data_IF_839308085960
#
_entry.id   IF_839308085960
#
_cell.length_a   1.000
_cell.length_b   1.000
_cell.length_c   1.000
_cell.angle_alpha   90.00
_cell.angle_beta   90.00
_cell.angle_gamma   90.00
#
_symmetry.space_group_name_H-M   'P 1'
#
loop_
_entity.id
_entity.type
_entity.pdbx_description
1 polymer ?
#
# COMPACT_ATOMS: atom_id res chain seq x y z
N UNK A 1 -17.71 8.98 16.92
CA UNK A 1 -19.11 8.09 16.61
C UNK A 1 -19.53 6.87 17.85
N UNK A 2 -19.25 5.95 17.74
CA UNK A 2 -19.46 5.13 18.93
C UNK A 2 -19.42 6.18 20.64
N UNK A 3 -18.45 6.34 20.53
CA UNK A 3 -18.52 7.53 21.57
C UNK A 3 -19.58 8.42 21.89
N UNK A 4 -20.13 9.18 20.64
CA UNK A 4 -20.84 10.03 20.62
C UNK A 4 -22.28 9.10 21.02
N UNK A 5 -22.73 8.11 20.16
CA UNK A 5 -23.76 7.14 19.86
C UNK A 5 -24.00 7.45 21.91
N UNK A 6 -22.88 6.08 22.55
CA UNK A 6 -22.58 6.19 23.80
C UNK A 6 -23.17 6.96 24.61
N UNK A 7 -22.60 8.00 24.56
CA UNK A 7 -23.13 9.59 25.26
C UNK A 7 -24.94 9.59 24.94
N UNK A 8 -25.02 8.98 23.98
CA UNK A 8 -26.50 9.39 23.61
C UNK A 8 -27.42 8.91 24.02
N UNK A 9 -26.94 7.57 24.06
CA UNK A 9 -27.71 6.09 25.09
C UNK A 9 -27.67 6.25 26.89
N UNK A 10 -26.91 7.08 27.08
CA UNK A 10 -26.63 7.37 28.63
C UNK A 10 -25.48 6.04 29.10
N UNK A 11 -25.18 5.35 28.30
CA UNK A 11 -23.93 4.32 28.65
C UNK A 11 -22.65 5.13 29.00
N UNK A 12 -22.30 4.40 30.41
CA UNK A 12 -21.18 5.39 31.13
C UNK A 12 -19.79 4.51 30.11
N UNK A 13 -19.10 4.76 30.08
CA UNK A 13 -17.82 3.87 29.13
C UNK A 13 -17.03 2.98 30.14
N UNK A 14 -17.15 2.79 31.75
CA UNK A 14 -17.57 1.69 32.15
C UNK A 14 -18.37 0.13 32.36
N UNK A 15 -19.35 0.65 31.37
CA UNK A 15 -20.61 -0.41 30.89
C UNK A 15 -20.71 -0.66 30.13
N UNK A 16 -19.55 -0.13 28.74
CA UNK A 16 -19.74 -0.55 27.51
C UNK A 16 -19.56 -2.31 27.54
N UNK A 17 -20.15 -3.02 26.59
CA UNK A 17 -19.99 -4.56 26.20
C UNK A 17 -19.78 -4.37 24.93
N UNK A 18 -19.58 -5.72 24.79
CA UNK A 18 -19.35 -6.18 23.12
C UNK A 18 -20.65 -5.81 22.41
N UNK A 19 -21.51 -6.35 23.27
CA UNK A 19 -22.75 -6.18 22.60
C UNK A 19 -22.95 -4.80 21.70
N UNK A 20 -23.10 -3.90 23.47
CA UNK A 20 -23.06 -2.49 22.31
C UNK A 20 -23.03 -2.64 21.07
N UNK A 21 -21.44 -2.69 21.31
CA UNK A 21 -20.36 -2.43 20.07
C UNK A 21 -21.29 -2.98 19.12
N UNK A 22 -21.15 -3.91 18.83
CA UNK A 22 -22.04 -4.73 17.66
C UNK A 22 -22.88 -4.41 17.39
N UNK A 23 -24.23 -4.11 18.42
CA UNK A 23 -25.36 -3.03 18.17
C UNK A 23 -25.29 -1.99 17.09
N UNK A 24 -24.17 -0.74 17.82
CA UNK A 24 -24.12 -0.11 17.26
C UNK A 24 -23.43 -0.22 16.00
N UNK A 25 -22.47 -1.65 15.45
CA UNK A 25 -21.99 -1.77 13.98
C UNK A 25 -23.14 -2.19 13.21
N UNK A 26 -24.32 -2.84 14.01
CA UNK A 26 -25.56 -3.13 13.04
C UNK A 26 -25.17 -3.90 11.97
N UNK A 27 -26.38 -3.37 10.77
CA UNK A 27 -25.40 -3.93 9.24
C UNK A 27 -24.72 -2.72 8.92
N UNK A 28 -23.63 -1.89 9.15
CA UNK A 28 -23.33 -1.77 8.76
C UNK A 28 -21.15 -2.18 8.84
N UNK A 29 -21.04 -3.31 8.86
CA UNK A 29 -20.05 -3.48 9.29
C UNK A 29 -19.29 -3.73 7.88
N UNK A 30 -17.99 -4.18 7.94
CA UNK A 30 -17.32 -4.95 6.74
C UNK A 30 -17.39 -6.32 6.90
N UNK A 31 -17.25 -6.94 5.37
CA UNK A 31 -17.71 -8.13 4.85
C UNK A 31 -19.59 -7.90 5.08
N UNK A 32 -20.33 -9.36 5.38
CA UNK A 32 -21.59 -9.91 4.93
C UNK A 32 -22.14 -9.92 6.52
N UNK A 33 -21.32 -9.74 7.78
CA UNK A 33 -22.02 -10.25 8.93
C UNK A 33 -23.03 -8.90 9.45
N UNK A 34 -23.96 -9.27 10.16
CA UNK A 34 -24.96 -8.33 10.37
C UNK A 34 -25.41 -8.70 11.49
N UNK A 35 -25.46 -7.74 12.41
CA UNK A 35 -26.14 -7.85 14.11
C UNK A 35 -27.37 -7.17 14.38
N UNK A 36 -27.99 -8.45 14.94
CA UNK A 36 -29.37 -7.98 15.21
C UNK A 36 -29.78 -8.13 17.07
N UNK A 37 -30.37 -7.11 17.70
CA UNK A 37 -30.85 -5.71 17.07
C UNK A 37 -29.59 -4.59 16.72
N UNK A 38 -30.14 -3.55 15.68
CA UNK A 38 -29.11 -2.90 15.26
C UNK A 38 -29.42 -1.71 16.45
N UNK A 39 -28.74 -0.53 16.25
CA UNK A 39 -28.85 0.60 16.52
C UNK A 39 -30.14 1.65 16.30
N UNK A 40 -30.50 1.28 15.05
CA UNK A 40 -31.32 1.67 13.61
C UNK A 40 -30.48 3.34 12.79
N UNK A 41 -29.31 3.01 13.75
CA UNK A 41 -28.69 4.19 12.85
C UNK A 41 -28.44 4.25 10.97
N UNK A 42 -29.94 3.71 10.56
CA UNK A 42 -29.88 3.85 9.06
C UNK A 42 -29.15 5.19 8.80
N UNK A 43 -28.25 5.62 7.83
CA UNK A 43 -27.89 6.85 6.99
C UNK A 43 -29.15 6.50 6.26
N UNK A 44 -29.79 7.97 6.12
CA UNK A 44 -30.55 8.11 5.02
C UNK A 44 -29.71 8.11 3.25
N UNK A 45 -30.51 7.92 2.92
CA UNK A 45 -29.75 7.58 0.95
C UNK A 45 -29.63 9.25 0.85
N UNK A 46 -29.14 10.28 1.43
CA UNK A 46 -28.76 11.37 1.26
C UNK A 46 -27.41 11.68 0.32
N UNK A 47 -27.94 12.31 -0.54
CA UNK A 47 -26.58 12.60 -1.42
C UNK A 47 -25.64 13.53 -0.46
N UNK A 48 -24.16 12.90 -0.47
CA UNK A 48 -22.76 13.19 0.23
C UNK A 48 -21.89 14.25 -0.59
N UNK A 49 -21.78 15.48 -0.02
CA UNK A 49 -20.54 16.58 0.36
C UNK A 49 -19.73 15.96 0.22
N UNK A 50 -18.99 15.30 -0.45
CA UNK A 50 -17.23 15.23 -0.11
C UNK A 50 -16.41 16.46 0.52
N UNK A 51 -17.00 17.86 0.18
CA UNK A 51 -15.87 19.16 0.24
C UNK A 51 -16.29 19.13 1.85
N UNK A 52 -17.91 19.17 2.37
CA UNK A 52 -18.25 19.22 3.48
C UNK A 52 -18.06 18.21 4.39
N UNK A 53 -17.67 16.58 4.21
CA UNK A 53 -17.26 15.42 4.72
C UNK A 53 -15.74 15.92 5.23
N UNK A 54 -14.81 16.18 4.06
CA UNK A 54 -12.95 16.58 4.62
C UNK A 54 -12.86 17.98 5.87
N UNK A 55 -13.64 18.35 5.28
CA UNK A 55 -13.53 19.95 6.62
C UNK A 55 -14.06 19.24 7.70
N UNK A 56 -14.88 18.28 7.93
CA UNK A 56 -15.84 18.30 9.10
C UNK A 56 -14.58 16.77 9.54
N UNK A 57 -14.24 16.16 8.53
CA UNK A 57 -12.95 14.68 9.31
C UNK A 57 -11.89 15.72 9.87
N UNK A 58 -10.84 16.62 8.50
CA UNK A 58 -10.41 17.36 9.70
C UNK A 58 -9.93 18.06 11.04
N UNK A 59 -11.42 19.12 10.93
CA UNK A 59 -12.09 19.22 12.35
C UNK A 59 -12.00 18.17 13.84
N UNK A 60 -12.12 16.81 13.42
CA UNK A 60 -12.28 16.24 14.34
C UNK A 60 -10.80 15.33 14.39
N UNK A 61 -10.06 14.90 13.61
CA UNK A 61 -8.78 14.82 13.60
C UNK A 61 -7.60 16.03 14.12
N UNK A 62 -7.45 16.98 13.93
CA UNK A 62 -6.99 18.14 14.36
C UNK A 62 -7.35 18.32 15.91
N UNK A 63 -8.89 18.05 16.43
CA UNK A 63 -9.47 18.89 17.55
C UNK A 63 -9.89 17.56 18.56
N UNK A 64 -9.24 16.37 18.43
CA UNK A 64 -9.42 15.32 18.83
C UNK A 64 -9.71 15.10 20.77
N UNK A 65 -9.07 16.75 21.43
CA UNK A 65 -9.41 16.90 22.64
C UNK A 65 -10.52 17.69 22.87
N UNK A 66 -11.27 18.24 22.23
CA UNK A 66 -12.10 19.36 22.71
C UNK A 66 -13.21 19.58 21.55
N UNK A 67 -13.40 18.85 20.72
CA UNK A 67 -14.88 18.65 19.91
C UNK A 67 -16.41 18.52 20.82
N UNK A 68 -16.87 19.61 21.75
CA UNK A 68 -17.95 19.80 21.44
C UNK A 68 -18.21 19.72 20.58
N UNK A 69 -19.61 18.75 19.90
CA UNK A 69 -20.23 18.68 18.69
C UNK A 69 -21.75 19.36 19.23
N UNK A 70 -21.70 20.74 18.48
CA UNK A 70 -23.10 21.29 18.86
C UNK A 70 -24.55 20.32 18.03
N UNK A 71 -24.90 19.99 19.38
CA UNK A 71 -26.06 19.06 19.22
C UNK A 71 -26.99 19.85 18.14
N UNK A 72 -27.14 21.24 17.65
CA UNK A 72 -27.89 22.07 17.11
C UNK A 72 -27.35 21.53 15.41
N UNK A 73 -26.01 21.00 15.12
CA UNK A 73 -25.93 20.83 13.77
C UNK A 73 -26.41 19.03 12.88
N UNK A 74 -27.42 19.12 13.19
CA UNK A 74 -28.53 18.31 12.41
C UNK A 74 -27.19 17.88 11.40
N UNK A 75 -27.17 19.06 10.69
CA UNK A 75 -26.34 17.78 9.18
C UNK A 75 -24.95 17.57 9.34
N UNK A 76 -24.43 18.09 10.57
CA UNK A 76 -22.89 17.55 10.54
C UNK A 76 -22.81 16.28 11.43
N UNK A 77 -24.20 15.86 12.53
CA UNK A 77 -24.85 14.58 12.97
C UNK A 77 -25.07 13.75 12.03
N UNK A 78 -25.85 14.22 10.82
CA UNK A 78 -25.99 13.11 9.62
C UNK A 78 -25.03 12.53 9.07
N UNK A 79 -23.84 13.51 8.94
CA UNK A 79 -22.92 13.26 7.95
C UNK A 79 -22.05 12.48 8.47
N UNK A 80 -21.63 12.89 9.58
CA UNK A 80 -20.62 11.69 10.34
C UNK A 80 -21.05 10.42 10.88
N UNK A 81 -22.68 10.27 11.09
CA UNK A 81 -23.65 9.00 10.84
C UNK A 81 -22.93 8.42 9.02
N UNK A 82 -23.29 9.31 8.33
CA UNK A 82 -23.58 8.36 7.13
C UNK A 82 -21.99 8.20 7.00
N UNK A 83 -21.39 8.34 7.31
CA UNK A 83 -19.47 8.51 7.15
C UNK A 83 -19.03 7.28 7.76
N UNK A 84 -19.49 6.67 8.54
CA UNK A 84 -18.80 6.30 10.08
C UNK A 84 -18.06 4.93 9.64
N UNK A 85 -16.97 4.93 10.39
CA UNK A 85 -15.77 3.81 10.31
C UNK A 85 -16.19 2.93 10.84
N UNK A 86 -16.59 1.81 10.41
CA UNK A 86 -16.45 0.72 10.73
C UNK A 86 -15.05 -0.21 9.82
N UNK A 87 -14.74 0.55 9.39
CA UNK A 87 -13.22 0.43 8.61
C UNK A 87 -11.87 0.53 8.92
N UNK A 88 -11.63 0.39 10.65
CA UNK A 88 -11.06 0.32 11.29
C UNK A 88 -9.28 1.50 10.94
N UNK A 89 -8.57 1.72 11.34
CA UNK A 89 -7.17 2.59 11.65
C UNK A 89 -7.32 3.56 12.00
N UNK A 90 -6.07 4.64 12.01
CA UNK A 90 -6.13 6.13 12.59
C UNK A 90 -6.71 7.19 11.83
N UNK A 91 -6.64 7.17 10.62
CA UNK A 91 -6.48 8.04 9.39
C UNK A 91 -7.89 8.29 9.28
N UNK A 92 -8.89 9.31 8.72
CA UNK A 92 -10.23 9.57 8.61
C UNK A 92 -10.44 8.96 7.59
N UNK A 93 -11.47 8.56 7.34
CA UNK A 93 -11.86 7.65 6.08
C UNK A 93 -13.79 7.91 6.08
N UNK A 94 -14.41 8.11 5.06
CA UNK A 94 -15.64 7.92 4.35
C UNK A 94 -15.99 6.37 3.75
N UNK A 95 -17.09 6.07 3.78
CA UNK A 95 -17.56 4.36 2.91
C UNK A 95 -18.75 5.43 2.32
N UNK A 96 -18.47 5.52 1.28
CA UNK A 96 -19.34 6.20 0.31
C UNK A 96 -19.56 4.89 -0.86
N UNK A 97 -21.11 5.81 -1.93
CA UNK A 97 -21.00 4.66 -3.08
C UNK A 97 -21.54 5.80 -4.12
N UNK A 98 -20.80 5.32 -5.54
CA UNK A 98 -20.52 5.94 -6.40
C UNK A 98 -21.16 5.32 -7.97
N UNK A 99 -22.59 5.94 -7.87
CA UNK A 99 -23.20 5.83 -9.33
C UNK A 99 -22.33 5.90 -10.68
N UNK A 100 -22.62 4.48 -10.77
CA UNK A 100 -21.67 4.19 -12.06
C UNK A 100 -21.60 4.93 -13.45
N UNK A 101 -23.25 5.60 -13.73
CA UNK A 101 -23.70 6.68 -15.41
C UNK A 101 -23.60 7.97 -14.51
N UNK A 102 -24.11 8.42 -13.80
CA UNK A 102 -24.37 9.68 -12.97
C UNK A 102 -23.03 10.47 -11.83
N UNK A 103 -22.10 9.43 -11.42
CA UNK A 103 -21.02 9.82 -10.71
C UNK A 103 -21.77 10.67 -9.46
N UNK A 104 -23.23 10.48 -8.74
CA UNK A 104 -23.63 10.58 -7.75
C UNK A 104 -23.18 10.35 -6.80
N UNK A 105 -22.80 10.65 -5.55
CA UNK A 105 -21.91 10.27 -4.13
C UNK A 105 -23.47 10.17 -2.87
N UNK A 106 -23.04 8.92 -2.40
CA UNK A 106 -24.10 8.18 -1.50
C UNK A 106 -23.19 7.98 -0.15
N UNK A 107 -24.41 7.89 0.68
CA UNK A 107 -23.27 6.42 1.99
C UNK A 107 -23.29 5.32 1.77
N UNK A 108 -22.49 4.90 1.82
CA UNK A 108 -21.65 3.42 1.37
C UNK A 108 -21.86 2.48 1.94
N UNK A 109 -22.72 3.21 3.17
CA UNK A 109 -23.07 2.14 4.74
C UNK A 109 -24.47 1.55 4.31
N UNK A 110 -25.08 1.46 3.11
CA UNK A 110 -26.20 1.09 2.66
C UNK A 110 -26.16 0.10 1.77
N UNK A 111 -26.08 -0.94 2.14
CA UNK A 111 -26.07 -2.26 0.73
C UNK A 111 -27.10 -2.26 -0.27
N UNK A 112 -26.70 -2.88 -1.40
CA UNK A 112 -27.69 -2.79 -2.43
C UNK A 112 -28.83 -1.80 -3.44
N UNK A 113 -27.56 -0.55 -3.23
CA UNK A 113 -27.72 0.60 -4.27
C UNK A 113 -27.32 -0.06 -5.57
N UNK A 114 -28.86 -0.31 -6.38
CA UNK A 114 -28.66 -0.25 -7.85
C UNK A 114 -27.88 0.65 -8.66
N UNK A 115 -26.62 0.34 -9.04
CA UNK A 115 -26.13 0.70 -10.43
C UNK A 115 -24.90 1.87 -9.45
N UNK A 116 -24.62 1.24 -8.49
CA UNK A 116 -23.69 1.76 -7.22
C UNK A 116 -22.53 1.23 -6.92
N UNK A 117 -20.97 1.46 -7.20
CA UNK A 117 -19.71 1.29 -6.86
C UNK A 117 -19.29 1.37 -5.31
N UNK A 118 -19.28 0.67 -4.16
CA UNK A 118 -18.56 1.28 -3.53
C UNK A 118 -17.58 1.11 -3.00
N UNK A 119 -17.02 2.42 -2.00
CA UNK A 119 -15.85 2.73 -2.12
C UNK A 119 -15.43 2.96 -0.35
N UNK A 120 -14.03 3.03 -0.12
CA UNK A 120 -13.30 3.59 0.84
C UNK A 120 -12.77 4.98 1.04
N UNK A 121 -12.96 6.16 1.15
CA UNK A 121 -12.52 7.41 1.09
C UNK A 121 -11.71 7.65 1.73
N UNK A 122 -10.11 7.73 2.20
CA UNK A 122 -9.19 8.27 2.82
C UNK A 122 -9.07 9.93 2.49
N UNK A 123 -9.19 10.64 3.51
CA UNK A 123 -8.96 11.58 3.24
C UNK A 123 -7.33 12.21 3.44
N UNK A 124 -7.43 13.18 2.57
CA UNK A 124 -5.79 13.72 2.31
C UNK A 124 -5.13 14.45 3.51
N UNK A 125 -3.91 14.31 3.67
CA UNK A 125 -3.07 15.83 4.31
C UNK A 125 -2.50 15.78 3.43
N UNK A 126 -2.25 17.42 3.08
CA UNK A 126 -1.86 17.96 2.01
C UNK A 126 -0.23 18.20 2.27
N UNK A 127 0.02 18.29 3.75
CA UNK A 127 1.58 18.61 4.53
C UNK A 127 2.33 17.14 4.10
N UNK A 128 1.84 15.97 4.25
CA UNK A 128 2.14 14.82 4.17
C UNK A 128 2.05 14.03 2.84
N UNK A 129 1.07 15.10 1.89
CA UNK A 129 1.04 14.19 0.39
C UNK A 129 0.40 12.76 0.92
N UNK A 130 -0.95 12.82 1.28
CA UNK A 130 -0.93 11.20 2.37
C UNK A 130 -1.65 10.45 1.52
N UNK A 131 -2.52 11.38 0.24
CA UNK A 131 -3.13 10.94 -0.87
C UNK A 131 -2.62 10.58 -2.19
N UNK A 132 -2.03 11.65 -2.60
CA UNK A 132 -1.20 11.21 -3.71
C UNK A 132 0.12 9.88 -3.30
N UNK A 133 0.70 9.96 -2.10
CA UNK A 133 1.45 8.73 -1.75
C UNK A 133 0.76 7.21 -1.22
N UNK A 134 -0.27 7.53 -0.94
CA UNK A 134 -1.06 6.01 -1.08
C UNK A 134 -1.53 5.75 -3.13
N UNK A 135 -1.40 6.48 -3.94
CA UNK A 135 -2.36 6.37 -5.28
C UNK A 135 -0.70 6.27 -5.82
N UNK A 136 0.77 6.46 -5.18
CA UNK A 136 1.61 6.14 -5.82
C UNK A 136 2.17 4.74 -5.67
N UNK A 137 1.16 4.38 -4.00
CA UNK A 137 1.73 2.97 -3.40
C UNK A 137 1.25 2.35 -4.31
N UNK A 138 -0.39 2.83 -4.85
CA UNK A 138 -0.76 1.98 -5.39
C UNK A 138 -0.40 1.57 -6.86
N UNK A 139 -0.13 2.60 -7.77
CA UNK A 139 0.72 2.06 -8.89
C UNK A 139 2.14 1.26 -8.75
N UNK A 140 3.07 1.53 -7.87
CA UNK A 140 4.23 0.41 -7.47
C UNK A 140 3.58 -0.67 -6.94
N UNK A 141 2.48 -1.43 -6.42
CA UNK A 141 2.07 -2.37 -6.29
C UNK A 141 1.55 -2.83 -7.20
N UNK A 142 0.65 -2.43 -8.56
CA UNK A 142 0.12 -3.07 -9.42
C UNK A 142 0.90 -3.15 -10.44
N UNK A 143 1.87 -2.86 -10.70
CA UNK A 143 3.52 -2.90 -11.66
C UNK A 143 4.36 -4.13 -11.13
N UNK A 144 4.47 -4.26 -9.87
CA UNK A 144 5.02 -5.76 -9.04
C UNK A 144 3.73 -6.65 -9.07
N UNK A 145 2.73 -6.46 -9.55
CA UNK A 145 1.86 -7.47 -9.35
C UNK A 145 1.24 -7.91 -8.39
N UNK A 146 0.77 -6.99 -7.56
CA UNK A 146 0.43 -7.18 -6.00
C UNK A 146 -1.47 -7.47 -6.73
N UNK A 147 -2.17 -7.79 -6.44
CA UNK A 147 -3.61 -7.76 -6.95
C UNK A 147 -4.22 -6.72 -5.75
N UNK A 148 -4.69 -5.59 -6.08
CA UNK A 148 -5.36 -4.58 -5.44
C UNK A 148 -6.88 -4.27 -6.19
N UNK A 149 -7.43 -4.19 -5.48
CA UNK A 149 -9.03 -3.47 -5.99
C UNK A 149 -8.57 -1.66 -6.54
N UNK A 150 -9.53 -1.28 -7.82
CA UNK A 150 -8.89 -0.34 -8.34
C UNK A 150 -9.16 0.61 -7.50
N UNK A 151 -7.87 1.96 -7.44
CA UNK A 151 -7.85 3.12 -6.63
C UNK A 151 -7.64 3.97 -7.42
N UNK A 152 -8.12 5.42 -7.05
CA UNK A 152 -7.87 6.76 -7.59
C UNK A 152 -7.94 7.85 -6.60
N UNK A 153 -7.21 9.16 -7.25
CA UNK A 153 -7.42 10.15 -6.26
C UNK A 153 -8.66 10.66 -6.83
N UNK A 154 -9.63 11.71 -5.66
CA UNK A 154 -10.52 12.01 -6.09
C UNK A 154 -10.12 13.35 -5.56
N UNK A 155 -10.51 14.57 -6.28
CA UNK A 155 -10.43 15.75 -5.70
C UNK A 155 -11.78 16.48 -5.64
N UNK A 156 -11.65 17.31 -4.03
CA UNK A 156 -13.01 18.03 -3.88
C UNK A 156 -12.30 19.14 -3.34
N UNK A 157 -12.37 20.48 -3.21
CA UNK A 157 -12.44 21.73 -3.06
C UNK A 157 -10.88 22.09 -3.33
N UNK A 158 -10.20 21.36 -3.66
CA UNK A 158 -8.95 21.89 -3.94
C UNK A 158 -7.79 20.87 -3.23
N UNK A 159 -8.72 19.95 -2.89
CA UNK A 159 -7.55 18.96 -1.81
C UNK A 159 -7.31 17.76 -2.61
N UNK A 160 -7.06 16.49 -2.80
CA UNK A 160 -6.91 15.12 -3.04
C UNK A 160 -6.67 14.52 -1.52
N UNK A 161 -8.30 13.37 -2.16
CA UNK A 161 -8.56 12.55 -1.17
C UNK A 161 -8.28 11.18 -2.26
N UNK A 162 -7.92 9.86 -1.42
CA UNK A 162 -7.41 8.81 -1.76
C UNK A 162 -9.16 8.15 -1.68
N UNK A 163 -9.66 7.10 -2.97
CA UNK A 163 -10.40 6.61 -2.88
C UNK A 163 -10.09 5.22 -3.28
N UNK A 164 -10.83 4.06 -2.85
CA UNK A 164 -10.37 2.69 -3.04
C UNK A 164 -11.60 1.82 -3.23
N UNK A 165 -11.57 1.07 -3.97
CA UNK A 165 -13.35 0.19 -4.28
C UNK A 165 -13.33 -0.64 -3.43
N UNK A 166 -14.45 -1.04 -2.56
CA UNK A 166 -14.42 -2.33 -1.45
C UNK A 166 -14.60 -3.80 -2.78
N UNK A 167 -13.75 -4.77 -1.80
CA UNK A 167 -13.63 -5.92 -2.36
C UNK A 167 -14.75 -6.79 -1.62
N UNK A 168 -15.36 -6.30 -0.94
CA UNK A 168 -16.35 -6.79 -0.13
C UNK A 168 -17.71 -6.75 -0.01
N UNK A 169 -18.04 -5.64 -1.66
CA UNK A 169 -18.92 -5.21 -2.18
C UNK A 169 -19.23 -5.47 -3.56
N UNK A 170 -18.95 -6.97 -4.11
CA UNK A 170 -19.05 -7.20 -5.60
C UNK A 170 -20.46 -6.77 -5.76
N UNK A 171 -20.64 -5.88 -7.02
CA UNK A 171 -22.30 -5.25 -7.94
C UNK A 171 -23.47 -5.18 -6.68
N UNK A 172 -22.47 -4.71 -4.93
CA UNK A 172 -23.72 -4.26 -4.06
C UNK A 172 -23.87 -5.31 -3.32
N UNK A 173 -23.82 -6.70 -3.42
CA UNK A 173 -23.82 -7.83 -2.77
C UNK A 173 -22.56 -7.31 -1.69
N UNK A 174 -23.37 -8.15 -0.42
CA UNK A 174 -22.26 -8.52 0.64
C UNK A 174 -21.47 -9.69 0.36
N UNK A 175 -20.18 -9.76 0.93
CA UNK A 175 -19.25 -10.56 0.79
C UNK A 175 -18.62 -11.20 1.79
N UNK A 176 -18.82 -12.33 2.66
CA UNK A 176 -18.13 -12.29 3.94
C UNK A 176 -16.05 -12.19 3.98
N UNK A 177 -15.98 -11.42 4.94
CA UNK A 177 -14.73 -11.24 5.02
C UNK A 177 -14.29 -11.45 6.39
N UNK A 178 -12.76 -11.94 6.73
CA UNK A 178 -12.05 -12.03 7.84
C UNK A 178 -10.90 -11.80 7.91
N UNK A 179 -10.33 -10.63 9.15
CA UNK A 179 -9.05 -10.09 8.93
C UNK A 179 -8.02 -11.40 9.55
N UNK A 180 -7.00 -11.78 8.85
CA UNK A 180 -5.96 -12.42 9.69
C UNK A 180 -6.09 -12.09 11.27
N UNK A 181 -6.19 -10.92 11.54
CA UNK A 181 -6.04 -10.77 13.07
C UNK A 181 -8.09 -11.61 13.83
N UNK A 182 -8.97 -11.49 12.89
CA UNK A 182 -9.83 -12.36 13.55
C UNK A 182 -9.84 -13.58 13.53
N UNK A 183 -8.84 -14.64 12.14
CA UNK A 183 -9.05 -16.03 12.51
C UNK A 183 -7.90 -16.13 13.60
N UNK A 184 -6.96 -15.42 13.38
CA UNK A 184 -5.61 -16.08 14.16
C UNK A 184 -5.52 -14.56 15.10
N UNK A 185 -5.87 -14.71 16.77
CA UNK A 185 -5.56 -13.04 16.95
C UNK A 185 -4.02 -13.22 17.67
N UNK A 186 -3.53 -14.41 17.70
CA UNK A 186 -1.86 -14.25 18.17
C UNK A 186 -0.95 -14.06 16.76
N UNK A 187 -1.53 -13.88 15.73
CA UNK A 187 -0.47 -14.19 14.71
C UNK A 187 0.06 -12.94 14.67
N UNK A 188 1.16 -13.35 14.47
CA UNK A 188 2.50 -12.13 14.48
C UNK A 188 3.58 -12.20 13.43
N UNK A 189 3.49 -13.13 12.38
CA UNK A 189 4.78 -13.30 11.58
C UNK A 189 3.91 -13.75 10.31
N UNK A 190 4.80 -13.48 8.99
CA UNK A 190 4.59 -14.38 7.88
C UNK A 190 4.41 -15.79 7.66
N UNK A 191 5.38 -16.52 8.26
CA UNK A 191 5.04 -18.12 8.40
C UNK A 191 3.37 -18.28 8.90
N UNK A 192 3.08 -17.80 10.28
CA UNK A 192 1.32 -17.91 10.38
C UNK A 192 0.66 -17.32 9.79
N UNK A 193 1.23 -16.20 9.08
CA UNK A 193 -0.18 -16.10 7.98
C UNK A 193 -0.44 -16.77 6.60
N UNK A 194 1.19 -17.46 6.08
CA UNK A 194 0.93 -19.11 5.29
C UNK A 194 0.40 -19.83 5.87
N UNK A 195 0.63 -20.08 7.12
CA UNK A 195 -0.05 -21.30 7.99
C UNK A 195 -1.48 -21.07 7.84
N UNK A 196 -2.18 -20.04 7.93
CA UNK A 196 -3.54 -20.09 7.89
C UNK A 196 -4.32 -19.90 6.23
N UNK A 197 -3.20 -19.32 5.23
CA UNK A 197 -3.74 -19.97 3.72
C UNK A 197 -3.81 -21.13 3.91
N UNK A 198 -2.47 -22.26 4.33
CA UNK A 198 -2.84 -23.80 3.79
C UNK A 198 -3.73 -23.72 5.09
N UNK A 199 -4.21 -23.64 5.94
CA UNK A 199 -5.63 -24.05 6.95
C UNK A 199 -6.47 -24.33 6.05
N UNK A 200 -6.82 -22.96 5.25
CA UNK A 200 -8.05 -22.40 3.98
C UNK A 200 -7.99 -23.39 3.34
N UNK A 201 -6.92 -23.99 2.65
CA UNK A 201 -7.08 -24.33 1.07
C UNK A 201 -6.62 -23.77 0.07
N UNK A 202 -5.78 -22.26 0.49
CA UNK A 202 -5.81 -21.49 -0.16
C UNK A 202 -5.05 -22.24 -1.63
N UNK A 203 -4.66 -21.44 -2.71
CA UNK A 203 -4.08 -21.69 -4.01
C UNK A 203 -2.58 -21.29 -3.94
N UNK A 204 -1.77 -21.98 -4.49
CA UNK A 204 -0.30 -21.84 -4.80
C UNK A 204 -0.13 -20.38 -4.66
N UNK A 205 -0.71 -19.35 -5.98
CA UNK A 205 -0.69 -18.57 -6.45
C UNK A 205 -1.42 -17.03 -4.94
N UNK A 206 -2.37 -17.53 -4.08
CA UNK A 206 -2.57 -17.27 -2.81
C UNK A 206 -1.22 -16.84 -2.31
N UNK A 207 0.02 -17.92 -1.81
CA UNK A 207 0.69 -17.90 -1.14
C UNK A 207 2.00 -17.22 -1.83
N UNK A 208 2.00 -17.58 -3.13
CA UNK A 208 3.28 -16.44 -3.72
C UNK A 208 2.60 -14.59 -3.24
N UNK A 209 1.68 -14.74 -3.41
CA UNK A 209 0.63 -13.15 -3.45
C UNK A 209 1.46 -12.63 -1.90
N UNK A 210 1.32 -13.63 -0.54
CA UNK A 210 1.62 -13.22 0.69
C UNK A 210 2.94 -12.70 0.30
N UNK A 211 3.75 -13.82 -0.14
CA UNK A 211 5.37 -13.59 -0.40
C UNK A 211 5.54 -12.12 -1.08
N UNK A 212 4.98 -11.89 -2.39
CA UNK A 212 5.02 -10.42 -2.70
C UNK A 212 4.83 -9.32 -2.18
N UNK A 213 3.96 -9.61 -1.25
CA UNK A 213 3.81 -8.30 -0.42
C UNK A 213 4.22 -8.31 0.77
N UNK A 214 5.17 -9.63 1.53
CA UNK A 214 6.11 -9.34 2.06
C UNK A 214 7.41 -8.49 1.54
N UNK A 215 7.87 -8.99 0.96
CA UNK A 215 8.84 -8.36 -0.01
C UNK A 215 8.55 -6.88 -0.87
N UNK A 216 7.54 -6.12 -0.96
CA UNK A 216 6.75 -4.95 -1.08
C UNK A 216 7.01 -4.16 0.20
N UNK A 217 6.79 -4.45 1.36
CA UNK A 217 6.16 -3.84 2.49
C UNK A 217 7.92 -3.85 2.83
N UNK A 218 8.67 -4.75 2.79
CA UNK A 218 9.90 -4.57 3.46
C UNK A 218 10.62 -3.34 2.51
N UNK A 219 10.58 -3.79 1.25
CA UNK A 219 11.58 -2.76 0.48
C UNK A 219 11.07 -1.45 -0.28
N UNK A 220 9.57 -1.00 0.61
CA UNK A 220 9.16 0.02 0.23
C UNK A 220 8.65 0.71 1.58
N UNK A 221 9.36 0.32 2.67
CA UNK A 221 9.01 0.56 4.20
C UNK A 221 7.70 1.17 4.47
N UNK A 222 6.63 0.11 3.79
CA UNK A 222 5.51 -0.23 4.57
C UNK A 222 5.37 -1.17 5.55
N UNK A 223 6.02 -0.43 6.84
CA UNK A 223 6.47 -0.95 8.45
C UNK A 223 4.96 -1.14 8.93
N UNK A 224 3.78 -0.94 8.77
CA UNK A 224 2.47 -0.93 9.54
C UNK A 224 2.01 -2.04 8.58
N UNK A 225 2.60 -3.35 8.59
CA UNK A 225 2.13 -4.78 7.70
C UNK A 225 1.55 -5.68 8.75
N UNK A 226 0.39 -5.12 10.06
CA UNK A 226 -0.08 -5.86 10.96
C UNK A 226 -1.00 -6.90 10.39
N UNK A 227 -1.80 -7.62 11.52
CA UNK A 227 -2.58 -8.77 11.12
C UNK A 227 -4.06 -8.25 10.78
N UNK A 228 -4.43 -7.04 10.83
CA UNK A 228 -5.27 -6.63 10.14
C UNK A 228 -5.18 -5.88 9.07
N UNK A 229 -4.16 -5.91 7.99
CA UNK A 229 -3.83 -5.83 6.99
C UNK A 229 -3.74 -6.85 5.77
N UNK A 230 -3.69 -7.93 6.75
CA UNK A 230 -4.38 -9.06 5.72
C UNK A 230 -5.55 -9.66 5.74
N UNK A 231 -6.05 -10.23 4.92
CA UNK A 231 -7.87 -10.40 4.74
C UNK A 231 -8.23 -11.43 3.81
N UNK A 232 -9.45 -12.34 4.37
CA UNK A 232 -9.44 -13.55 3.75
C UNK A 232 -10.81 -13.39 3.19
N UNK A 233 -11.58 -13.58 2.14
CA UNK A 233 -12.87 -13.40 1.84
C UNK A 233 -13.30 -15.12 1.54
N UNK A 234 -14.84 -15.03 2.17
CA UNK A 234 -15.69 -16.15 1.71
C UNK A 234 -16.42 -16.31 0.90
N UNK A 235 -16.48 -17.42 -0.36
CA UNK A 235 -17.77 -17.05 -1.31
C UNK A 235 -19.13 -17.99 -0.71
N UNK A 236 -20.30 -18.05 -0.92
CA UNK A 236 -21.38 -18.56 -0.63
C UNK A 236 -21.27 -20.27 -0.77
N UNK A 237 -20.10 -20.39 -1.19
CA UNK A 237 -19.91 -22.02 -0.94
C UNK A 237 -19.34 -22.33 -0.16
N UNK A 238 -18.64 -21.44 0.94
CA UNK A 238 -17.49 -22.24 1.89
C UNK A 238 -16.25 -21.80 1.18
N UNK A 239 -15.90 -21.47 -0.16
CA UNK A 239 -14.55 -21.60 -0.90
C UNK A 239 -13.78 -20.08 0.18
N UNK A 240 -12.44 -20.14 0.37
CA UNK A 240 -11.64 -19.16 0.54
C UNK A 240 -11.09 -18.46 -0.42
N UNK A 241 -10.35 -17.63 -0.29
CA UNK A 241 -9.63 -17.05 -1.35
C UNK A 241 -8.72 -15.71 -0.39
N UNK A 242 -7.35 -15.27 -0.44
CA UNK A 242 -6.67 -13.88 -0.51
C UNK A 242 -7.52 -12.90 -0.69
N UNK A 243 -7.78 -11.71 0.32
CA UNK A 243 -8.48 -10.80 -0.34
C UNK A 243 -7.58 -9.98 -1.15
N UNK A 244 -7.85 -8.66 -2.20
CA UNK A 244 -7.22 -7.84 -2.82
C UNK A 244 -6.06 -6.95 -1.45
N UNK A 245 -5.21 -6.66 -2.12
CA UNK A 245 -4.02 -5.60 -1.08
C UNK A 245 -4.26 -4.17 -0.53
N UNK A 246 -4.79 -3.86 0.75
CA UNK A 246 -5.00 -2.57 1.16
C UNK A 246 -4.46 -1.86 2.14
N UNK A 247 -4.04 -0.59 2.11
CA UNK A 247 -3.51 -0.22 3.34
C UNK A 247 -2.14 -0.09 3.20
N UNK A 248 -1.60 0.18 1.50
CA UNK A 248 -0.38 -0.08 1.07
C UNK A 248 0.37 1.19 1.07
N UNK A 249 1.43 1.56 1.96
CA UNK A 249 1.59 3.16 1.94
C UNK A 249 2.77 3.29 2.49
N UNK A 250 3.90 4.66 2.78
CA UNK A 250 4.74 4.56 3.22
C UNK A 250 4.55 4.72 4.58
N UNK A 251 5.26 4.43 5.51
CA UNK A 251 5.07 4.49 6.95
C UNK A 251 5.78 5.79 7.37
N UNK A 252 5.61 6.97 7.96
CA UNK A 252 6.34 7.82 8.68
C UNK A 252 6.66 7.71 10.09
N UNK A 253 7.44 7.11 10.52
CA UNK A 253 7.89 6.72 11.73
C UNK A 253 8.47 8.27 12.44
N UNK A 254 7.83 8.01 14.00
CA UNK A 254 8.71 9.49 14.46
C UNK A 254 10.32 9.45 14.79
N UNK A 255 10.87 9.96 14.03
CA UNK A 255 12.72 9.77 13.92
C UNK A 255 13.16 9.02 13.11
N UNK A 256 13.33 9.68 11.92
CA UNK A 256 14.20 8.76 11.11
C UNK A 256 15.14 7.80 11.00
N UNK A 257 14.03 6.61 11.43
CA UNK A 257 15.45 5.38 11.45
C UNK A 257 14.71 4.46 9.95
N UNK A 258 15.59 4.55 8.86
CA UNK A 258 15.33 3.56 8.28
C UNK A 258 15.16 1.88 8.18
N UNK A 259 15.60 1.77 9.25
CA UNK A 259 15.42 0.44 10.06
C UNK A 259 13.80 -0.22 11.10
N UNK A 260 13.28 0.89 10.69
CA UNK A 260 11.81 0.73 11.51
C UNK A 260 11.14 -0.89 11.13
N UNK A 261 10.92 -1.33 12.52
CA UNK A 261 10.26 -2.48 12.71
C UNK A 261 8.91 -2.71 12.17
N UNK A 262 8.95 -4.20 11.43
CA UNK A 262 7.73 -4.28 10.60
C UNK A 262 6.52 -4.95 11.87
N UNK A 263 5.76 -4.90 11.46
CA UNK A 263 4.58 -5.00 13.20
C UNK A 263 4.37 -7.21 12.64
N UNK A 264 4.34 -7.21 11.45
CA UNK A 264 5.01 -9.05 11.21
C UNK A 264 6.31 -9.34 11.09
N UNK A 265 6.75 -10.53 11.74
CA UNK A 265 8.10 -11.31 11.59
C UNK A 265 7.82 -11.99 10.86
N UNK A 266 9.27 -12.07 10.34
CA UNK A 266 9.82 -12.38 9.35
C UNK A 266 11.19 -13.48 9.69
N UNK A 267 11.28 -14.86 9.58
CA UNK A 267 12.40 -15.74 10.23
C UNK A 267 12.50 -15.06 11.68
N UNK A 268 11.77 -14.54 12.64
CA UNK A 268 12.12 -14.33 14.16
C UNK A 268 12.30 -12.54 13.76
N UNK A 269 12.50 -12.00 12.89
CA UNK A 269 12.94 -10.55 12.52
C UNK A 269 11.74 -9.60 12.67
N UNK A 270 11.86 -8.39 13.09
CA UNK A 270 10.96 -7.57 12.99
C UNK A 270 11.35 -6.70 11.70
N UNK A 271 12.66 -6.76 11.87
CA UNK A 271 13.71 -5.37 10.91
C UNK A 271 14.89 -6.19 10.41
N UNK A 272 15.24 -5.75 9.55
CA UNK A 272 16.73 -6.07 9.25
C UNK A 272 17.05 -7.46 8.44
N UNK A 273 16.16 -7.56 7.34
CA UNK A 273 15.87 -8.43 6.60
C UNK A 273 16.69 -8.63 5.31
N UNK A 274 17.96 -9.43 5.59
CA UNK A 274 18.52 -9.84 4.22
C UNK A 274 18.09 -10.67 3.22
N UNK A 275 18.61 -10.34 1.96
CA UNK A 275 17.94 -10.84 0.91
C UNK A 275 18.30 -12.51 0.92
N UNK A 276 19.28 -12.87 1.88
CA UNK A 276 19.62 -14.70 1.73
C UNK A 276 18.09 -14.98 2.98
N UNK A 277 17.98 -14.00 4.13
CA UNK A 277 16.91 -14.34 4.83
C UNK A 277 15.68 -14.71 3.90
N UNK A 278 15.23 -13.76 3.36
CA UNK A 278 13.63 -13.86 2.39
C UNK A 278 14.19 -14.92 1.60
N UNK A 279 15.01 -15.35 0.67
CA UNK A 279 15.23 -16.43 0.11
C UNK A 279 15.34 -17.57 0.81
N UNK A 280 15.39 -17.79 2.17
CA UNK A 280 15.20 -18.88 2.24
C UNK A 280 14.07 -19.23 3.41
N UNK A 281 13.30 -17.77 3.17
CA UNK A 281 11.74 -17.70 3.73
C UNK A 281 11.12 -18.63 2.66
N UNK A 282 11.48 -17.87 1.79
CA UNK A 282 10.68 -18.34 0.19
C UNK A 282 10.88 -20.05 -0.08
N UNK A 283 12.20 -20.69 0.22
CA UNK A 283 12.48 -21.98 0.21
C UNK A 283 11.70 -23.08 1.06
N UNK A 284 12.01 -22.11 2.49
CA UNK A 284 11.30 -22.95 3.87
C UNK A 284 9.76 -23.11 3.22
N UNK A 285 8.87 -22.22 2.51
CA UNK A 285 7.55 -22.38 2.78
C UNK A 285 7.20 -22.57 1.50
N UNK A 286 8.26 -23.30 0.46
CA UNK A 286 7.64 -23.71 -0.60
C UNK A 286 7.16 -22.70 -2.08
N UNK A 287 7.64 -21.26 -2.05
CA UNK A 287 7.10 -20.20 -3.15
C UNK A 287 7.76 -20.85 -4.27
N UNK A 288 7.13 -20.87 -4.87
CA UNK A 288 7.47 -20.86 -6.15
C UNK A 288 7.68 -20.02 -7.26
N UNK A 289 9.04 -19.68 -7.93
CA UNK A 289 9.47 -18.60 -8.95
C UNK A 289 9.87 -17.32 -7.86
N UNK A 290 10.36 -17.16 -6.97
CA UNK A 290 10.55 -16.55 -5.81
C UNK A 290 11.73 -15.27 -6.30
N UNK A 291 12.62 -15.72 -6.57
CA UNK A 291 13.36 -14.78 -7.29
C UNK A 291 13.01 -13.65 -8.45
N UNK A 292 11.50 -14.76 -9.81
CA UNK A 292 10.93 -13.46 -10.17
C UNK A 292 10.25 -12.42 -9.80
N UNK A 293 9.46 -13.61 -8.89
CA UNK A 293 8.72 -12.21 -7.67
C UNK A 293 9.35 -10.90 -6.64
N UNK A 294 10.68 -11.25 -6.39
CA UNK A 294 11.77 -10.28 -5.93
C UNK A 294 11.62 -9.51 -6.73
N UNK A 295 12.60 -9.72 -8.28
CA UNK A 295 12.69 -8.76 -8.96
C UNK A 295 11.60 -7.73 -9.58
N UNK A 296 10.41 -8.51 -9.57
CA UNK A 296 9.53 -7.53 -10.51
C UNK A 296 9.16 -6.52 -9.51
N UNK A 297 9.17 -6.50 -7.90
CA UNK A 297 8.88 -6.14 -6.94
C UNK A 297 10.30 -4.73 -6.93
N UNK A 298 11.32 -5.11 -7.10
CA UNK A 298 12.30 -4.35 -7.11
C UNK A 298 12.16 -3.13 -8.53
N UNK A 299 11.97 -4.24 -9.37
CA UNK A 299 11.64 -2.93 -10.97
C UNK A 299 10.67 -1.94 -11.02
N UNK A 300 9.24 -2.43 -10.24
CA UNK A 300 8.37 -1.74 -9.86
C UNK A 300 8.77 -0.21 -8.43
N UNK A 301 9.35 -0.65 -7.69
CA UNK A 301 9.81 0.70 -7.09
C UNK A 301 10.57 1.34 -7.54
N UNK A 302 11.40 0.69 -8.29
CA UNK A 302 12.22 2.04 -8.94
C UNK A 302 11.59 3.16 -9.99
N UNK A 303 10.51 2.70 -10.16
CA UNK A 303 10.09 3.76 -10.48
C UNK A 303 9.07 4.73 -9.56
N UNK A 304 9.59 4.59 -8.45
CA UNK A 304 8.91 5.61 -7.42
C UNK A 304 9.03 7.16 -7.90
N UNK A 305 10.28 7.74 -8.02
CA UNK A 305 10.19 9.07 -8.37
C UNK A 305 9.23 9.51 -9.55
N UNK A 306 9.40 8.81 -10.70
CA UNK A 306 8.30 9.34 -11.96
C UNK A 306 6.67 9.10 -11.08
N UNK A 307 6.49 8.35 -10.65
CA UNK A 307 5.05 8.20 -10.07
C UNK A 307 4.92 8.85 -9.40
N UNK A 308 5.54 9.17 -8.14
CA UNK A 308 5.52 10.21 -7.13
C UNK A 308 5.36 12.14 -7.64
N UNK A 309 6.05 11.70 -9.01
CA UNK A 309 5.94 13.27 -9.28
C UNK A 309 4.71 13.55 -10.04
N UNK A 310 4.11 12.54 -10.69
CA UNK A 310 2.81 12.50 -11.84
C UNK A 310 1.95 12.67 -11.20
N UNK A 311 1.64 12.08 -9.31
CA UNK A 311 0.84 12.50 -8.83
C UNK A 311 0.92 13.29 -8.03
N UNK A 312 1.76 14.20 -8.09
CA UNK A 312 2.02 15.39 -7.21
C UNK A 312 2.44 15.53 -5.52
N UNK A 313 2.91 14.50 -5.27
CA UNK A 313 3.93 14.35 -4.03
C UNK A 313 4.74 15.56 -3.92
N UNK A 314 4.95 16.20 -3.21
CA UNK A 314 5.96 16.99 -2.55
C UNK A 314 7.09 16.26 -2.33
N UNK A 315 8.49 17.24 -3.29
CA UNK A 315 9.30 17.11 -3.71
C UNK A 315 10.38 16.51 -1.63
N UNK A 316 10.09 16.95 -0.92
CA UNK A 316 9.95 16.55 0.05
C UNK A 316 10.27 15.39 1.04
N UNK A 317 9.57 14.92 0.38
CA UNK A 317 8.84 13.79 0.51
C UNK A 317 9.43 12.68 -0.49
N UNK A 318 9.25 13.08 -2.01
CA UNK A 318 10.50 12.59 -3.03
C UNK A 318 11.62 12.12 -2.36
N UNK A 319 12.22 12.85 -2.21
CA UNK A 319 13.48 12.44 -1.90
C UNK A 319 13.87 11.32 -0.91
N UNK A 320 13.34 12.29 0.28
CA UNK A 320 12.98 11.00 1.55
C UNK A 320 12.69 9.41 0.92
N UNK A 321 11.80 9.33 0.80
CA UNK A 321 11.07 8.04 0.70
C UNK A 321 12.02 7.48 -0.61
N UNK A 322 12.48 8.09 -1.58
CA UNK A 322 13.44 7.71 -2.50
C UNK A 322 14.78 6.82 -2.09
N UNK A 323 15.13 7.78 -1.09
CA UNK A 323 16.78 7.30 -0.49
C UNK A 323 15.97 6.19 0.35
N UNK A 324 14.98 5.97 1.01
CA UNK A 324 14.72 4.55 1.64
C UNK A 324 15.00 3.43 1.04
N UNK A 325 13.85 3.57 -0.08
CA UNK A 325 13.62 2.59 -1.03
C UNK A 325 14.69 2.01 -1.55
N UNK A 326 15.81 2.85 -2.07
CA UNK A 326 16.90 2.83 -2.74
C UNK A 326 17.73 2.35 -1.87
N UNK A 327 17.82 2.87 -0.29
CA UNK A 327 19.08 1.68 0.20
C UNK A 327 18.03 1.02 0.60
N UNK A 328 17.36 0.15 0.75
CA UNK A 328 17.01 -1.57 0.69
C UNK A 328 17.36 -1.60 -0.81
N UNK A 329 16.94 -1.13 -1.49
CA UNK A 329 17.20 -2.26 -3.31
C UNK A 329 19.02 -2.27 -3.33
N UNK A 330 19.45 -1.54 -2.51
CA UNK A 330 21.26 -1.51 -2.62
C UNK A 330 21.68 -2.45 -1.45
N UNK A 331 20.87 -2.58 -0.41
CA UNK A 331 21.31 -3.64 0.63
C UNK A 331 20.81 -5.02 -0.15
N UNK A 332 20.00 -5.04 -0.59
CA UNK A 332 19.49 -6.34 -1.77
C UNK A 332 20.37 -6.63 -2.90
N UNK A 333 21.46 -5.46 -3.22
CA UNK A 333 21.83 -5.86 -4.19
C UNK A 333 21.33 -5.76 -5.70
N UNK A 334 20.59 -4.67 -5.97
CA UNK A 334 19.51 -4.69 -6.91
C UNK A 334 20.02 -3.35 -7.50
N UNK A 335 20.45 -2.10 -6.72
CA UNK A 335 21.61 -1.15 -6.87
C UNK A 335 22.72 -1.35 -6.75
N UNK A 336 23.65 -1.60 -7.60
CA UNK A 336 25.14 -1.46 -7.58
C UNK A 336 25.99 -0.70 -7.09
N UNK A 337 25.83 0.60 -7.77
CA UNK A 337 26.16 2.02 -7.63
C UNK A 337 25.88 3.16 -8.51
N UNK A 338 26.15 3.95 -7.89
CA UNK A 338 25.66 5.22 -8.30
C UNK A 338 27.24 6.33 -8.59
N UNK A 339 27.44 6.03 -9.80
CA UNK A 339 28.54 7.01 -10.42
C UNK A 339 28.23 8.68 -10.70
N UNK A 340 28.32 9.38 -9.49
CA UNK A 340 27.92 10.65 -9.63
C UNK A 340 28.54 11.46 -10.51
N UNK A 341 29.67 11.06 -11.31
CA UNK A 341 30.46 11.87 -12.35
C UNK A 341 29.40 11.78 -13.47
N UNK A 342 28.88 13.91 -14.02
CA UNK A 342 28.67 13.70 -15.37
C UNK A 342 30.19 13.69 -15.86
N UNK A 343 30.23 13.65 -17.63
CA UNK A 343 31.40 13.61 -18.13
C UNK A 343 30.62 13.81 -19.58
N UNK A 344 31.65 14.58 -20.38
CA UNK A 344 31.50 14.73 -21.91
C UNK A 344 32.61 14.08 -22.51
N UNK A 345 31.69 13.44 -23.43
CA UNK A 345 32.70 12.54 -24.83
C UNK A 345 33.48 13.18 -25.29
N UNK A 346 34.70 12.68 -26.43
CA UNK A 346 35.05 13.26 -27.34
C UNK A 346 34.30 14.09 -28.53
N UNK A 347 33.06 13.44 -28.53
CA UNK A 347 32.20 13.52 -29.20
C UNK A 347 31.31 14.07 -29.14
N UNK A 348 31.49 15.01 -27.43
CA UNK A 348 30.61 16.03 -27.34
C UNK A 348 29.23 15.31 -26.82
N UNK A 349 29.09 13.97 -26.43
CA UNK A 349 27.73 13.48 -25.83
C UNK A 349 28.29 13.85 -24.16
N UNK A 350 26.80 14.07 -23.94
CA UNK A 350 26.72 13.98 -21.83
C UNK A 350 26.34 13.09 -21.78
N UNK A 351 27.09 13.14 -20.55
CA UNK A 351 26.47 11.89 -19.56
C UNK A 351 26.39 11.97 -18.38
N UNK A 352 25.55 11.80 -17.36
CA UNK A 352 24.88 11.51 -16.40
C UNK A 352 24.25 10.73 -15.65
N UNK A 353 24.25 10.60 -14.40
CA UNK A 353 22.85 9.70 -13.47
C UNK A 353 23.78 8.33 -14.09
N UNK A 354 24.99 7.87 -13.84
CA UNK A 354 25.12 6.20 -14.18
C UNK A 354 24.55 5.24 -13.22
N UNK A 355 24.35 4.23 -13.13
CA UNK A 355 24.36 3.45 -12.14
C UNK A 355 23.54 2.29 -12.98
N UNK A 356 24.09 0.75 -12.34
CA UNK A 356 23.97 -0.22 -12.40
C UNK A 356 23.24 -1.29 -11.51
N UNK A 357 22.13 -1.68 -12.28
CA UNK A 357 21.63 -2.78 -11.87
C UNK A 357 21.69 -4.65 -12.08
N UNK A 358 22.01 -4.89 -11.18
CA UNK A 358 21.91 -6.86 -11.01
C UNK A 358 20.37 -7.09 -11.70
N UNK A 359 21.01 -7.70 -12.83
CA UNK A 359 19.89 -8.37 -13.80
C UNK A 359 19.66 -9.98 -13.29
N UNK A 360 18.48 -10.64 -14.17
CA UNK A 360 18.28 -12.33 -13.99
C UNK A 360 19.42 -13.10 -14.55
N UNK A 361 20.08 -14.08 -13.98
CA UNK A 361 21.46 -15.42 -14.10
C UNK A 361 22.31 -14.02 -14.32
N UNK A 362 22.69 -13.32 -13.64
CA UNK A 362 23.67 -12.66 -13.01
C UNK A 362 24.10 -11.25 -14.38
N UNK A 363 22.85 -11.62 -15.08
CA UNK A 363 23.21 -10.04 -15.92
C UNK A 363 23.28 -8.78 -15.03
N UNK A 364 23.83 -7.40 -15.88
CA UNK A 364 23.64 -6.62 -15.15
C UNK A 364 23.03 -5.51 -16.44
N UNK A 365 22.08 -4.57 -15.32
CA UNK A 365 21.37 -3.35 -16.30
C UNK A 365 22.39 -1.88 -16.36
N UNK A 366 22.95 -1.27 -17.09
CA UNK A 366 23.68 -0.23 -17.18
C UNK A 366 22.24 0.51 -17.20
N UNK A 367 21.80 2.03 -16.69
CA UNK A 367 21.26 3.05 -16.74
C UNK A 367 22.47 4.56 -17.06
N UNK A 368 22.22 5.31 -17.51
CA UNK A 368 22.80 6.59 -17.86
C UNK A 368 21.96 7.64 -18.95
N UNK A 369 21.98 8.74 -18.31
CA UNK A 369 21.12 9.80 -18.56
C UNK A 369 22.19 10.15 -19.95
N UNK A 370 21.89 9.88 -21.46
CA UNK A 370 22.44 10.41 -22.11
C UNK A 370 22.43 11.76 -22.76
N UNK A 371 22.99 12.96 -22.90
CA UNK A 371 22.18 13.97 -23.92
C UNK A 371 20.38 14.08 -23.08
N UNK A 372 20.25 13.62 -22.07
CA UNK A 372 19.26 14.51 -20.99
C UNK A 372 18.28 13.55 -21.38
N UNK A 373 18.58 12.63 -21.75
CA UNK A 373 17.75 10.85 -22.56
C UNK A 373 17.58 10.20 -21.46
N UNK A 374 17.30 9.19 -20.35
CA UNK A 374 17.31 7.95 -19.70
C UNK A 374 17.55 7.02 -21.12
N UNK A 375 18.90 6.23 -20.90
CA UNK A 375 19.76 5.05 -21.63
C UNK A 375 19.18 3.86 -20.86
N UNK A 376 19.00 2.68 -21.04
CA UNK A 376 19.10 1.26 -20.51
C UNK A 376 20.16 0.80 -21.35
N UNK A 377 20.83 0.20 -21.18
CA UNK A 377 22.03 -1.23 -21.36
C UNK A 377 21.71 -2.00 -21.04
N UNK A 378 21.92 -3.62 -21.99
CA UNK A 378 21.84 -4.88 -20.86
C UNK A 378 23.79 -5.20 -21.12
N UNK A 379 24.17 -5.72 -20.15
CA UNK A 379 25.54 -6.65 -19.81
C UNK A 379 24.96 -7.72 -19.48
N UNK A 380 25.58 -8.55 -20.43
CA UNK A 380 25.60 -10.08 -20.39
C UNK A 380 26.84 -10.55 -19.31
N UNK A 381 26.55 -11.54 -18.60
CA UNK A 381 27.57 -12.07 -17.82
C UNK A 381 28.22 -13.02 -18.84
N UNK A 382 29.71 -13.30 -19.30
CA UNK A 382 30.01 -14.18 -20.25
C UNK A 382 32.00 -14.71 -19.45
N UNK A 383 31.82 -15.92 -19.19
CA UNK A 383 32.45 -16.26 -18.59
C UNK A 383 34.10 -16.54 -19.21
N UNK A 384 35.00 -15.60 -18.62
CA UNK A 384 35.29 -14.84 -17.07
C UNK A 384 34.81 -13.39 -17.52
N UNK A 385 34.39 -12.60 -18.46
CA UNK A 385 34.20 -11.64 -18.46
C UNK A 385 32.62 -11.01 -19.31
N UNK A 386 32.52 -10.00 -18.77
CA UNK A 386 30.92 -8.78 -19.57
C UNK A 386 31.49 -8.37 -20.29
N UNK A 387 30.53 -9.21 -21.44
CA UNK A 387 30.23 -8.86 -22.39
C UNK A 387 29.42 -7.87 -22.92
N UNK A 388 29.56 -6.42 -23.50
CA UNK A 388 28.63 -5.36 -23.45
C UNK A 388 27.79 -5.75 -25.04
N UNK A 389 27.11 -6.08 -24.98
CA UNK A 389 25.99 -5.47 -26.21
C UNK A 389 25.55 -4.19 -26.56
N UNK A 390 26.59 -4.30 -27.89
CA UNK A 390 26.82 -2.90 -28.81
C UNK A 390 25.69 -2.44 -28.80
N UNK A 391 25.16 -1.43 -28.50
CA UNK A 391 25.10 -0.30 -29.01
C UNK A 391 25.57 1.16 -29.23
N UNK A 392 26.33 1.09 -30.31
CA UNK A 392 26.58 2.65 -30.42
C UNK A 392 27.28 3.33 -29.58
N UNK A 393 29.09 3.34 -29.55
CA UNK A 393 29.83 4.62 -29.52
C UNK A 393 30.43 4.40 -28.44
N UNK A 394 29.56 3.88 -26.93
CA UNK A 394 29.87 3.94 -25.76
C UNK A 394 30.78 2.70 -25.08
N UNK A 395 31.63 2.17 -26.37
CA UNK A 395 32.33 1.40 -26.20
C UNK A 395 33.53 1.51 -25.19
N UNK A 396 33.89 2.20 -25.25
CA UNK A 396 35.50 2.54 -24.44
C UNK A 396 34.66 3.08 -23.02
N UNK A 397 34.02 3.68 -22.80
CA UNK A 397 33.17 4.30 -21.31
C UNK A 397 33.25 3.49 -20.77
N UNK A 398 32.42 2.30 -21.21
CA UNK A 398 31.29 0.74 -20.51
C UNK A 398 32.87 0.35 -19.85
N UNK A 399 34.14 0.00 -20.65
CA UNK A 399 34.55 -0.94 -19.98
C UNK A 399 35.73 0.20 -19.28
N UNK A 400 36.07 1.19 -18.86
CA UNK A 400 36.22 1.49 -17.69
C UNK A 400 35.57 1.61 -16.60
N UNK A 401 34.22 2.30 -16.59
CA UNK A 401 33.28 1.99 -15.62
C UNK A 401 32.79 0.77 -15.02
N UNK A 402 33.29 -0.35 -16.33
CA UNK A 402 32.86 -1.42 -15.50
C UNK A 402 34.16 -2.28 -14.91
N UNK A 403 35.21 -1.79 -15.18
CA UNK A 403 36.63 -2.21 -14.26
C UNK A 403 36.57 -1.35 -13.08
N UNK A 404 36.28 -0.45 -13.07
CA UNK A 404 36.46 0.87 -11.65
C UNK A 404 34.70 0.36 -10.87
N UNK A 405 33.82 -0.53 -10.91
CA UNK A 405 32.57 -0.80 -10.17
C UNK A 405 32.89 -2.64 -9.96
N UNK A 406 34.01 -3.36 -10.34
CA UNK A 406 34.40 -4.29 -9.99
C UNK A 406 35.57 -4.43 -9.27
N UNK A 407 36.21 -3.35 -9.33
CA UNK A 407 37.59 -2.86 -8.78
C UNK A 407 37.34 -2.31 -7.00
N UNK A 408 35.97 -1.70 -7.01
CA UNK A 408 35.66 -1.25 -6.18
C UNK A 408 34.63 -2.71 -4.67
N UNK A 409 34.51 -3.75 -5.65
CA UNK A 409 33.85 -5.10 -5.07
C UNK A 409 35.14 -5.61 -4.28
N UNK A 410 36.32 -5.63 -4.36
CA UNK A 410 37.58 -6.68 -3.82
C UNK A 410 38.17 -6.00 -2.79
N UNK A 411 37.73 -4.47 -2.35
CA UNK A 411 37.94 -3.84 -1.12
C UNK A 411 36.41 -3.87 0.11
#
# INVERSE_FOLDING_TARGET
>A
MFEQWRMEQHLSSANVTPLDKLTFIGQRGMGAFEFVPDAQLAPQADEVNIAALAHLAQRIFLEREKVVIDPSETLTKKLLLAVGTSAGGRQPKAIIAINRETGEIRSGQIAGLDGYDYYILKFGDKERSSAELEQTYYQMAINAGIDMMPCRLLEADGEKHFLTQRFDRPNGEKLHMQTLAAMDPDANSYEQLLLVCRKLQLQESDTAEVFRRMVFNYLANNTDDHHKNFSFLMNKKGEWALAPAYDMTYIFNRGYQPDADHCLLMRGKYSLWTKDDVLQFAIDNGIANYEKIIRKVADALMQFRELAEKNGVRQEWIGRIESTIQTHLREWGFIIEHVEDEWTTPAGTHISKVYLEQAYKGNYHLFATVDGKQKKYIIRKSTPDYELIEQTGLQGIYSNLLQKLLEKRIN
#
